data_IF_650487870377
#
_entry.id   IF_650487870377
#
_cell.length_a   1.000
_cell.length_b   1.000
_cell.length_c   1.000
_cell.angle_alpha   90.00
_cell.angle_beta   90.00
_cell.angle_gamma   90.00
#
_symmetry.space_group_name_H-M   'P 1'
#
loop_
_entity.id
_entity.type
_entity.pdbx_description
1 polymer ?
#
# COMPACT_ATOMS: atom_id res chain seq x y z
N UNK A 1 22.42 8.60 17.26
CA UNK A 1 21.44 8.39 18.22
C UNK A 1 20.42 7.76 17.11
N UNK A 2 20.21 6.20 17.27
CA UNK A 2 19.47 5.78 16.54
C UNK A 2 17.86 6.22 16.76
N UNK A 3 16.95 6.85 16.14
CA UNK A 3 16.17 7.26 16.36
C UNK A 3 15.29 5.77 16.30
N UNK A 4 14.45 5.25 16.95
CA UNK A 4 13.46 4.37 16.69
C UNK A 4 12.23 4.66 15.91
N UNK A 5 12.57 4.48 14.73
CA UNK A 5 11.56 4.12 13.50
C UNK A 5 10.09 4.55 14.31
N UNK A 6 9.38 4.87 14.55
CA UNK A 6 8.09 5.01 14.62
C UNK A 6 7.43 4.34 13.78
N UNK A 7 7.10 2.55 13.99
CA UNK A 7 6.40 2.44 12.95
C UNK A 7 4.90 2.42 13.78
N UNK A 8 3.66 3.16 13.09
CA UNK A 8 2.71 3.00 12.86
C UNK A 8 2.05 2.07 12.75
N UNK A 9 1.28 1.28 13.51
CA UNK A 9 0.73 0.14 12.73
C UNK A 9 -0.79 -0.23 13.32
N UNK A 10 -1.52 0.43 11.84
CA UNK A 10 -2.72 0.72 12.03
C UNK A 10 -3.77 -0.44 11.16
N UNK A 11 -3.59 -1.71 11.47
CA UNK A 11 -3.44 -3.10 10.39
C UNK A 11 -4.62 -3.68 10.90
N UNK A 12 -5.86 -3.03 10.16
CA UNK A 12 -7.05 -3.92 9.61
C UNK A 12 -6.80 -3.94 8.22
N UNK A 13 -6.46 -3.15 7.63
CA UNK A 13 -6.40 -2.81 6.10
C UNK A 13 -4.84 -3.39 5.28
N UNK A 14 -4.47 -4.20 4.85
CA UNK A 14 -3.35 -4.44 4.25
C UNK A 14 -2.72 -4.41 2.46
N UNK A 15 -2.14 -3.99 2.56
CA UNK A 15 -1.80 -3.72 0.96
C UNK A 15 -0.17 -4.47 1.00
N UNK A 16 -0.47 -5.32 -0.45
CA UNK A 16 0.76 -6.12 -1.16
C UNK A 16 0.92 -6.11 -2.25
N UNK A 17 2.41 -5.59 -2.87
CA UNK A 17 2.90 -5.39 -4.28
C UNK A 17 3.52 -6.29 -4.55
N UNK A 18 3.39 -6.99 -5.55
CA UNK A 18 4.25 -8.35 -6.26
C UNK A 18 5.88 -7.58 -6.21
N UNK A 19 6.59 -8.21 -5.53
CA UNK A 19 7.78 -7.86 -6.15
C UNK A 19 8.56 -6.46 -5.02
N UNK A 20 7.45 -5.36 -4.17
CA UNK A 20 8.30 -4.78 -3.25
C UNK A 20 8.62 -5.08 -1.87
N UNK A 21 9.56 -5.08 -1.73
CA UNK A 21 10.33 -6.03 -0.59
C UNK A 21 9.55 -4.80 0.89
N UNK A 22 9.76 -3.62 0.74
CA UNK A 22 9.96 -2.16 1.41
C UNK A 22 8.29 -2.89 2.03
N UNK A 23 8.04 -2.31 3.52
CA UNK A 23 6.60 -2.23 4.15
C UNK A 23 5.76 -1.25 3.09
N UNK A 24 4.83 -1.25 2.82
CA UNK A 24 3.50 -0.61 2.30
C UNK A 24 2.33 -0.35 3.61
N UNK A 25 2.62 0.06 4.79
CA UNK A 25 1.44 0.30 5.92
C UNK A 25 -0.14 1.52 5.20
N UNK A 26 -1.04 0.77 5.36
CA UNK A 26 -1.98 1.70 4.61
C UNK A 26 -2.52 2.52 5.72
N UNK A 27 -2.43 3.96 5.38
CA UNK A 27 -3.14 5.26 5.84
C UNK A 27 -4.26 5.33 5.16
N UNK A 28 -4.68 5.25 4.36
CA UNK A 28 -5.82 5.40 3.69
C UNK A 28 -6.86 4.53 2.80
N UNK A 29 -7.74 4.33 2.43
CA UNK A 29 -8.17 3.72 1.49
C UNK A 29 -9.85 4.05 1.05
N UNK A 30 -9.52 3.76 0.06
CA UNK A 30 -11.62 4.71 -0.82
C UNK A 30 -11.36 3.69 -1.97
N UNK A 31 -12.49 2.92 -1.89
CA UNK A 31 -13.13 2.10 -2.98
C UNK A 31 -14.19 2.72 -3.96
N UNK A 32 -14.05 2.54 -4.88
CA UNK A 32 -14.97 2.71 -6.17
C UNK A 32 -15.37 1.37 -6.63
N UNK A 33 -16.34 0.83 -6.17
CA UNK A 33 -16.99 -0.02 -6.75
C UNK A 33 -18.52 -0.17 -7.13
N UNK A 34 -18.55 -0.96 -8.50
CA UNK A 34 -20.37 -0.55 -9.02
C UNK A 34 -20.37 -2.08 -9.96
N UNK A 35 -21.41 -3.07 -9.72
CA UNK A 35 -21.80 -3.99 -10.60
C UNK A 35 -21.85 -3.33 -12.45
N UNK A 36 -20.78 -4.63 -13.03
CA UNK A 36 -20.12 -4.83 -14.11
C UNK A 36 -19.37 -3.60 -14.81
N UNK A 37 -18.76 -2.94 -14.07
CA UNK A 37 -17.62 -2.06 -13.47
C UNK A 37 -16.13 -2.59 -12.77
N UNK A 38 -15.14 -2.43 -13.62
CA UNK A 38 -13.81 -2.88 -13.11
C UNK A 38 -13.84 -1.76 -11.76
N UNK A 39 -14.01 -2.41 -10.42
CA UNK A 39 -13.34 -1.87 -9.05
C UNK A 39 -12.05 -0.84 -9.59
N UNK A 40 -12.13 0.53 -8.50
CA UNK A 40 -11.05 1.04 -8.08
C UNK A 40 -11.16 1.25 -7.18
N UNK A 41 -9.74 1.20 -6.59
CA UNK A 41 -8.79 1.45 -4.99
C UNK A 41 -7.98 2.25 -4.99
N UNK A 42 -8.60 4.00 -4.67
CA UNK A 42 -7.54 4.97 -3.93
C UNK A 42 -6.36 4.76 -2.69
N UNK A 43 -5.44 4.27 -2.60
CA UNK A 43 -4.74 4.07 -1.51
C UNK A 43 -3.58 4.79 -0.86
N UNK A 44 -3.33 5.10 0.26
CA UNK A 44 -2.40 5.69 0.57
C UNK A 44 -1.62 5.16 1.81
N UNK A 45 -0.50 5.00 1.34
CA UNK A 45 0.08 4.07 2.19
C UNK A 45 1.74 5.12 2.60
N UNK A 46 2.16 4.65 4.35
CA UNK A 46 3.65 4.83 4.70
C UNK A 46 4.44 3.82 4.46
N UNK A 47 5.84 3.92 4.10
CA UNK A 47 7.06 3.21 4.11
C UNK A 47 8.14 3.78 4.18
N UNK A 48 9.02 2.65 5.04
CA UNK A 48 10.08 3.20 5.64
C UNK A 48 11.16 3.70 4.85
N UNK A 49 11.05 3.02 3.53
CA UNK A 49 11.93 3.14 2.50
C UNK A 49 11.40 4.49 1.48
N UNK A 50 11.94 5.31 1.40
CA UNK A 50 12.02 6.58 1.05
C UNK A 50 12.04 6.68 -0.70
N UNK A 51 12.80 5.47 -1.19
CA UNK A 51 13.11 5.55 -2.32
C UNK A 51 12.45 4.77 -3.38
N UNK A 52 11.13 4.29 -2.76
CA UNK A 52 10.37 3.22 -3.97
C UNK A 52 10.22 4.17 -5.13
N UNK A 53 11.02 3.49 -6.37
CA UNK A 53 10.48 3.97 -7.89
C UNK A 53 9.61 3.49 -8.25
N UNK A 54 8.70 4.22 -9.36
CA UNK A 54 7.71 3.61 -10.10
C UNK A 54 7.59 2.49 -10.43
N UNK A 55 8.72 1.93 -11.68
CA UNK A 55 8.68 0.99 -11.79
C UNK A 55 8.65 -0.49 -10.88
N UNK A 56 9.15 -0.21 -9.34
CA UNK A 56 8.90 -1.60 -8.63
C UNK A 56 7.31 -1.49 -7.89
N UNK A 57 6.35 -0.53 -8.69
CA UNK A 57 5.00 -0.65 -8.02
C UNK A 57 4.05 -0.77 -9.68
N UNK A 58 4.46 -0.51 -10.31
CA UNK A 58 3.49 -0.03 -11.66
C UNK A 58 3.78 -1.56 -12.73
N UNK A 59 2.10 -1.99 -12.77
CA UNK A 59 2.01 -2.63 -13.10
C UNK A 59 2.49 -4.62 -13.02
N UNK A 60 2.57 -4.65 -11.42
CA UNK A 60 2.67 -5.20 -10.73
C UNK A 60 1.02 -5.68 -10.35
N UNK A 61 1.16 -7.32 -9.73
CA UNK A 61 -0.17 -7.39 -9.15
C UNK A 61 -0.11 -6.88 -7.55
N UNK A 62 -1.47 -6.21 -6.96
CA UNK A 62 -1.56 -5.76 -6.41
C UNK A 62 -2.89 -6.79 -5.86
N UNK A 63 -2.63 -6.74 -4.68
CA UNK A 63 -3.87 -7.05 -3.30
C UNK A 63 -3.94 -6.62 -1.96
N UNK A 64 -5.19 -6.09 -2.08
CA UNK A 64 -5.29 -5.43 -0.73
C UNK A 64 -6.47 -6.45 0.15
N UNK A 65 -6.36 -6.33 1.97
CA UNK A 65 -7.19 -6.83 2.06
C UNK A 65 -8.05 -5.71 3.12
N UNK A 66 -9.47 -5.55 2.95
CA UNK A 66 -9.71 -4.25 3.65
C UNK A 66 -10.78 -5.60 5.13
#
# INVERSE_FOLDING_TARGET
MDIPTLNFDHSHHKLKIRGLKSPADVLTFTGHEQLSSPFRYDIEFTSTNKAITPESVLMQDGAVRV
#
